data_IF_060841368998
#
_entry.id   IF_060841368998
#
_cell.length_a   1.000
_cell.length_b   1.000
_cell.length_c   1.000
_cell.angle_alpha   90.00
_cell.angle_beta   90.00
_cell.angle_gamma   90.00
#
_symmetry.space_group_name_H-M   'P 1'
#
loop_
_entity.id
_entity.type
_entity.pdbx_description
1 polymer ?
#
# COMPACT_ATOMS: atom_id res chain seq x y z
N UNK A 1 9.14 1.38 -9.05
CA UNK A 1 9.10 2.47 -8.76
C UNK A 1 7.74 2.59 -7.94
N UNK A 2 7.11 3.43 -6.93
CA UNK A 2 6.15 3.86 -6.04
C UNK A 2 5.41 5.18 -6.03
N UNK A 3 4.46 5.18 -6.64
CA UNK A 3 3.52 6.14 -6.48
C UNK A 3 1.85 5.82 -6.40
N UNK A 4 1.44 7.14 -5.36
CA UNK A 4 0.10 6.64 -5.20
C UNK A 4 -0.80 8.09 -5.48
N UNK A 5 -1.85 7.74 -5.96
CA UNK A 5 -3.25 8.48 -5.76
C UNK A 5 -3.07 10.09 -4.90
N UNK A 6 -3.25 10.90 -5.01
CA UNK A 6 -3.38 12.17 -4.34
C UNK A 6 -2.37 12.47 -3.89
N UNK A 7 -0.99 12.04 -4.18
CA UNK A 7 0.35 12.66 -4.42
C UNK A 7 1.48 11.93 -5.47
N UNK A 8 1.16 11.70 -6.44
CA UNK A 8 2.07 10.95 -7.91
C UNK A 8 2.35 11.87 -8.79
N UNK A 9 3.53 13.34 -8.34
CA UNK A 9 3.72 13.84 -9.49
C UNK A 9 4.41 13.31 -10.38
N UNK A 10 5.55 12.45 -10.07
CA UNK A 10 6.38 11.32 -11.18
C UNK A 10 6.08 10.48 -12.14
N UNK A 11 4.59 9.74 -11.30
CA UNK A 11 4.04 8.91 -11.86
C UNK A 11 3.19 9.42 -12.87
N UNK A 12 2.51 10.72 -12.21
CA UNK A 12 1.54 11.56 -13.64
C UNK A 12 2.92 11.80 -14.87
N UNK A 13 3.68 12.37 -14.50
CA UNK A 13 4.64 12.83 -15.89
C UNK A 13 5.12 11.75 -16.56
N UNK A 14 5.48 10.42 -15.88
CA UNK A 14 5.77 9.46 -16.33
C UNK A 14 4.62 8.79 -17.64
N UNK A 15 3.32 9.20 -17.03
CA UNK A 15 2.12 8.67 -17.78
C UNK A 15 1.89 9.27 -19.16
N UNK A 16 2.30 11.00 -18.64
CA UNK A 16 1.78 11.76 -19.69
C UNK A 16 3.09 11.98 -21.02
N UNK A 17 4.74 11.12 -20.04
CA UNK A 17 5.70 11.14 -21.46
C UNK A 17 6.03 12.38 -21.43
N UNK A 18 5.99 12.97 -20.08
CA UNK A 18 6.53 14.34 -19.74
C UNK A 18 8.02 14.52 -19.05
N UNK A 19 8.95 15.06 -18.82
CA UNK A 19 10.18 15.05 -18.89
C UNK A 19 9.84 16.73 -17.66
N UNK A 20 8.85 16.89 -17.64
CA UNK A 20 8.79 17.97 -16.53
C UNK A 20 7.81 17.45 -15.38
N UNK A 21 8.10 17.52 -14.25
CA UNK A 21 7.37 16.93 -12.68
C UNK A 21 6.34 18.61 -12.63
N UNK A 22 5.14 18.12 -12.57
CA UNK A 22 4.28 19.30 -11.71
C UNK A 22 4.22 19.36 -10.35
N UNK A 23 4.18 20.43 -9.52
CA UNK A 23 3.93 19.74 -8.32
C UNK A 23 2.36 20.04 -8.25
N UNK A 24 2.06 19.02 -6.81
CA UNK A 24 0.76 18.35 -6.67
C UNK A 24 0.29 18.96 -5.48
N UNK A 25 -0.72 19.55 -5.01
CA UNK A 25 -0.92 19.23 -3.25
C UNK A 25 -1.36 17.95 -2.77
N UNK A 26 -0.55 17.66 -1.47
CA UNK A 26 -0.70 16.30 -1.27
C UNK A 26 -2.17 15.70 -0.66
N UNK A 27 -2.51 14.77 -0.66
CA UNK A 27 -4.03 14.57 -0.27
C UNK A 27 -3.75 13.23 0.08
N UNK A 28 -3.51 12.36 1.22
CA UNK A 28 -3.33 10.82 1.08
C UNK A 28 -2.99 10.47 2.99
N UNK A 29 -3.38 9.26 2.86
CA UNK A 29 -2.72 8.56 4.19
C UNK A 29 -1.55 7.98 4.26
N UNK A 30 -0.94 7.89 3.06
CA UNK A 30 0.75 8.08 3.25
C UNK A 30 1.82 8.90 3.04
N UNK A 31 1.39 9.53 4.90
CA UNK A 31 1.61 10.72 5.30
C UNK A 31 3.74 10.77 4.91
N UNK A 32 4.22 9.67 4.71
CA UNK A 32 5.64 9.78 4.66
C UNK A 32 5.67 10.10 3.18
N UNK A 33 5.35 9.71 2.38
CA UNK A 33 4.86 9.77 1.06
C UNK A 33 3.64 10.80 0.23
N UNK A 34 3.50 11.71 1.09
CA UNK A 34 3.32 13.24 0.88
C UNK A 34 3.94 14.10 -0.16
N UNK A 35 4.65 13.93 -0.97
CA UNK A 35 5.97 14.65 -1.40
C UNK A 35 5.20 15.08 -2.75
N UNK A 36 4.83 16.29 -2.61
CA UNK A 36 3.73 17.06 -4.08
C UNK A 36 4.81 17.76 -4.85
N UNK A 37 6.49 17.94 -4.63
CA UNK A 37 7.20 18.80 -5.22
C UNK A 37 8.71 17.94 -4.90
N UNK A 38 8.47 17.00 -5.48
CA UNK A 38 10.02 15.86 -5.18
C UNK A 38 11.11 16.49 -5.79
N UNK A 39 12.07 16.82 -4.70
CA UNK A 39 13.37 17.55 -5.31
C UNK A 39 14.08 15.76 -6.06
N UNK A 40 14.21 14.67 -5.92
CA UNK A 40 14.59 13.67 -7.04
C UNK A 40 13.69 13.34 -7.76
N UNK A 41 12.71 13.77 -8.05
CA UNK A 41 11.54 13.45 -9.30
C UNK A 41 12.09 13.14 -10.65
N UNK A 42 12.95 13.82 -10.73
CA UNK A 42 13.62 13.79 -12.67
C UNK A 42 14.89 12.78 -12.38
N UNK A 43 15.39 12.50 -11.41
CA UNK A 43 16.29 11.05 -11.11
C UNK A 43 15.20 9.61 -11.26
N UNK A 44 14.66 10.13 -10.67
CA UNK A 44 13.30 8.73 -10.29
C UNK A 44 12.72 8.63 -11.62
N UNK A 45 12.09 9.74 -12.72
CA UNK A 45 11.97 9.34 -13.97
C UNK A 45 12.54 8.82 -14.68
N UNK A 46 14.09 9.09 -14.45
CA UNK A 46 14.78 9.20 -15.77
C UNK A 46 15.22 7.42 -15.39
N UNK A 47 15.69 7.16 -14.02
CA UNK A 47 15.87 5.78 -14.12
C UNK A 47 14.62 4.60 -14.31
N UNK A 48 13.88 4.98 -13.92
CA UNK A 48 12.34 4.02 -14.68
C UNK A 48 12.42 3.87 -16.00
N UNK A 49 12.65 5.21 -16.53
CA UNK A 49 12.56 4.85 -18.08
C UNK A 49 14.13 4.30 -19.02
N UNK A 50 15.20 4.56 -18.37
CA UNK A 50 16.33 4.11 -18.66
C UNK A 50 16.58 2.37 -18.52
N UNK A 51 15.84 1.71 -17.63
CA UNK A 51 15.82 0.15 -16.92
C UNK A 51 14.61 0.13 -17.42
N UNK A 52 13.37 0.34 -18.35
CA UNK A 52 12.44 -0.30 -18.52
C UNK A 52 11.22 -0.67 -17.79
N UNK A 53 11.36 -0.11 -16.28
CA UNK A 53 11.06 0.04 -15.68
C UNK A 53 9.45 0.31 -15.36
N UNK A 54 8.50 0.03 -14.64
CA UNK A 54 7.39 0.90 -14.37
C UNK A 54 6.88 1.44 -13.11
N UNK A 55 6.21 2.59 -13.57
CA UNK A 55 5.53 3.34 -12.39
C UNK A 55 4.01 3.24 -12.39
N UNK A 56 2.92 3.19 -10.93
CA UNK A 56 1.63 3.40 -10.91
C UNK A 56 1.20 4.23 -10.04
N UNK A 57 -0.02 4.31 -10.07
CA UNK A 57 0.04 5.39 -8.71
C UNK A 57 -1.50 4.31 -8.14
N UNK A 58 -1.54 4.39 -6.79
CA UNK A 58 -2.60 3.24 -6.04
C UNK A 58 -3.44 5.06 -4.98
N UNK A 59 -4.54 3.81 -5.19
CA UNK A 59 -5.20 4.75 -4.09
C UNK A 59 -5.18 4.33 -2.33
N UNK A 60 -5.98 5.21 -1.58
CA UNK A 60 -5.73 4.64 -0.37
C UNK A 60 -6.33 3.79 0.72
N UNK A 61 -7.43 3.81 -0.65
CA UNK A 61 -8.16 1.98 -0.08
C UNK A 61 -7.01 0.70 -0.84
N UNK A 62 -6.72 0.96 -1.63
CA UNK A 62 -5.55 0.20 -2.52
C UNK A 62 -4.65 -0.07 -1.15
N UNK A 63 -4.11 1.19 -0.61
CA UNK A 63 -2.90 0.96 0.16
C UNK A 63 -3.23 0.20 1.44
N UNK A 64 -4.33 0.85 1.80
CA UNK A 64 -4.75 -0.43 3.28
C UNK A 64 -5.21 -1.76 2.75
N UNK A 65 -5.52 -2.33 1.69
CA UNK A 65 -5.84 -3.55 1.40
C UNK A 65 -4.12 -3.99 0.91
N UNK A 66 -3.62 -3.39 0.64
CA UNK A 66 -1.86 -3.77 -0.10
C UNK A 66 -1.19 -3.86 1.57
N UNK A 67 -1.59 -3.21 2.63
CA UNK A 67 -0.85 -3.33 4.10
C UNK A 67 -1.58 -5.19 4.68
N UNK A 68 -2.87 -4.94 4.21
CA UNK A 68 -4.11 -6.44 4.88
C UNK A 68 -3.32 -7.32 4.07
N UNK A 69 -2.97 -7.70 2.80
CA UNK A 69 -2.52 -8.48 2.29
C UNK A 69 -1.27 -8.87 2.60
N UNK A 70 -0.26 -7.60 2.96
CA UNK A 70 0.98 -8.06 3.22
C UNK A 70 0.85 -8.93 4.70
N UNK A 71 0.44 -8.12 5.65
CA UNK A 71 -0.06 -9.32 6.92
C UNK A 71 -0.36 -10.58 6.46
N UNK A 72 -1.48 -10.38 5.85
CA UNK A 72 -2.70 -11.56 5.78
C UNK A 72 -1.78 -13.05 4.93
N UNK A 73 -0.95 -12.79 4.37
CA UNK A 73 0.15 -13.73 2.98
C UNK A 73 1.47 -13.67 4.07
N UNK A 74 2.26 -12.74 4.90
CA UNK A 74 3.39 -12.74 4.71
C UNK A 74 3.67 -12.91 6.66
N UNK A 75 2.75 -12.28 7.50
CA UNK A 75 2.44 -12.13 8.77
C UNK A 75 3.22 -10.66 9.02
N UNK A 76 3.58 -9.88 7.72
CA UNK A 76 4.57 -8.58 8.63
C UNK A 76 3.55 -7.82 8.15
N UNK A 77 2.81 -6.81 10.01
CA UNK A 77 2.57 -5.49 9.51
C UNK A 77 3.37 -4.38 9.26
N UNK A 78 3.56 -3.80 7.87
CA UNK A 78 4.07 -2.69 7.37
C UNK A 78 3.26 -0.99 7.54
N UNK A 79 3.75 0.31 7.57
CA UNK A 79 3.07 0.99 7.58
C UNK A 79 2.78 1.34 6.22
N UNK A 80 1.73 2.58 5.77
CA UNK A 80 1.05 2.84 4.74
C UNK A 80 2.41 3.03 3.55
N UNK A 81 3.38 3.21 3.58
CA UNK A 81 4.31 3.21 2.49
C UNK A 81 4.59 1.77 1.95
N UNK A 82 4.58 0.60 2.76
CA UNK A 82 4.92 -0.74 2.43
C UNK A 82 3.19 -0.98 1.91
N UNK A 83 1.99 -0.64 2.33
CA UNK A 83 0.81 -0.68 1.57
C UNK A 83 0.77 -0.37 0.13
N UNK A 84 1.95 1.00 0.20
CA UNK A 84 2.01 1.53 -1.49
C UNK A 84 2.70 0.73 -2.08
N UNK A 85 3.65 0.14 -1.79
CA UNK A 85 4.61 -1.20 -2.35
C UNK A 85 4.39 -2.32 -2.75
N UNK A 86 3.06 -2.80 -1.94
CA UNK A 86 2.80 -3.78 -2.18
C UNK A 86 1.57 -3.45 -3.65
N UNK A 87 0.44 -2.73 -3.35
CA UNK A 87 -0.60 -1.99 -3.75
C UNK A 87 0.57 -2.07 -5.43
N UNK A 88 1.14 -1.72 -5.83
CA UNK A 88 1.84 -1.00 -6.83
C UNK A 88 2.32 -1.95 -7.56
N UNK A 89 2.58 -3.21 -6.84
CA UNK A 89 3.49 -4.40 -7.18
C UNK A 89 2.25 -5.62 -7.41
N UNK A 90 1.39 -5.11 -6.72
CA UNK A 90 0.12 -5.90 -7.19
C UNK A 90 -0.68 -5.57 -8.61
N UNK A 91 -0.36 -4.50 -8.71
CA UNK A 91 -1.07 -3.48 -10.10
C UNK A 91 -0.09 -3.86 -11.28
N UNK A 92 1.28 -3.60 -11.11
CA UNK A 92 2.22 -3.92 -12.18
C UNK A 92 2.01 -5.12 -12.33
N UNK A 93 1.79 -5.96 -12.05
CA UNK A 93 1.68 -7.78 -12.16
C UNK A 93 0.47 -7.92 -12.79
N UNK A 94 -0.60 -7.24 -12.77
CA UNK A 94 -1.54 -7.90 -12.84
C UNK A 94 -2.02 -7.03 -14.86
N UNK A 95 -0.89 -5.79 -14.76
CA UNK A 95 -0.78 -5.19 -16.27
C UNK A 95 0.29 -6.03 -17.05
N UNK A 96 0.75 -7.12 -16.40
CA UNK A 96 1.90 -7.62 -16.86
C UNK A 96 3.81 -6.70 -17.40
N UNK A 97 4.01 -6.10 -16.44
CA UNK A 97 4.71 -5.16 -16.46
C UNK A 97 5.77 -5.76 -15.42
N UNK A 98 5.21 -6.90 -14.38
CA UNK A 98 6.44 -7.85 -13.82
C UNK A 98 5.34 -8.93 -14.36
N UNK A 99 6.39 -9.34 -14.67
CA UNK A 99 6.37 -11.26 -15.15
C UNK A 99 6.51 -12.23 -13.97
N UNK A 100 5.20 -13.61 -14.16
CA UNK A 100 5.05 -14.42 -13.16
C UNK A 100 6.81 -15.30 -12.95
N UNK A 101 7.92 -14.91 -14.11
CA UNK A 101 9.06 -15.34 -14.11
C UNK A 101 9.98 -14.87 -13.65
N UNK A 102 9.70 -14.04 -13.25
CA UNK A 102 10.89 -12.71 -12.71
C UNK A 102 11.17 -12.78 -11.08
N UNK A 103 12.05 -12.44 -10.77
CA UNK A 103 12.41 -12.40 -8.95
C UNK A 103 12.55 -11.14 -8.66
N UNK A 104 11.23 -10.78 -7.80
CA UNK A 104 11.59 -9.13 -7.70
C UNK A 104 11.64 -8.84 -6.01
N UNK A 105 12.51 -8.21 -5.59
CA UNK A 105 12.57 -7.63 -4.41
C UNK A 105 11.91 -6.37 -3.89
N UNK A 106 11.23 -6.72 -3.20
CA UNK A 106 10.19 -5.73 -2.23
C UNK A 106 10.87 -5.20 -0.91
N UNK A 107 10.78 -3.92 -1.30
CA UNK A 107 11.12 -3.03 -0.01
C UNK A 107 10.26 -2.93 1.19
N UNK A 108 10.08 -2.71 2.21
CA UNK A 108 8.93 -2.70 3.28
C UNK A 108 10.18 -1.66 4.42
N UNK A 109 9.89 -0.80 4.42
CA UNK A 109 11.04 0.39 4.87
C UNK A 109 10.16 0.34 6.28
N UNK A 110 9.29 0.45 6.72
CA UNK A 110 8.66 0.64 8.41
C UNK A 110 7.61 -0.37 8.59
N UNK A 111 7.55 0.04 10.11
CA UNK A 111 6.62 -0.87 11.12
C UNK A 111 5.18 -0.17 10.86
N UNK A 112 3.90 -0.96 10.97
CA UNK A 112 2.72 -0.23 10.83
C UNK A 112 2.00 0.63 11.81
N UNK A 113 2.68 0.32 12.89
CA UNK A 113 2.82 1.38 14.22
C UNK A 113 2.73 2.28 14.13
N UNK A 114 3.19 3.39 13.11
CA UNK A 114 3.87 4.40 13.01
C UNK A 114 2.70 5.17 11.86
N UNK A 115 1.28 4.39 12.04
CA UNK A 115 0.44 4.70 11.12
C UNK A 115 -0.55 3.75 11.22
N UNK A 116 -0.79 3.28 12.40
CA UNK A 116 -2.02 2.80 12.71
C UNK A 116 -3.35 3.41 12.42
N UNK A 117 -3.29 4.16 12.49
CA UNK A 117 -4.51 5.37 12.28
C UNK A 117 -5.06 5.06 10.86
N UNK A 118 -4.23 4.71 10.25
CA UNK A 118 -4.93 4.21 8.64
C UNK A 118 -5.63 2.90 8.62
N UNK A 119 -5.28 1.82 9.48
CA UNK A 119 -5.87 0.45 9.26
C UNK A 119 -6.77 0.30 10.28
N UNK A 120 -6.86 1.30 11.52
CA UNK A 120 -7.37 0.64 12.62
C UNK A 120 -9.42 0.90 12.29
N UNK A 121 -9.67 1.41 11.36
CA UNK A 121 -10.97 1.10 11.16
C UNK A 121 -11.38 0.08 10.52
N UNK A 122 -10.22 -0.89 9.68
CA UNK A 122 -10.40 -1.51 9.13
C UNK A 122 -9.85 -2.97 9.83
N UNK A 123 -9.54 -2.68 10.80
CA UNK A 123 -8.50 -4.44 11.91
C UNK A 123 -9.62 -4.23 12.99
N UNK A 124 -10.22 -3.53 13.67
CA UNK A 124 -10.68 -3.30 14.77
C UNK A 124 -11.17 -4.79 15.81
N UNK A 125 -11.45 -5.00 16.61
CA UNK A 125 -11.99 -5.97 17.36
C UNK A 125 -13.49 -6.43 16.85
N UNK A 126 -14.10 -7.51 16.09
CA UNK A 126 -15.01 -7.57 15.58
C UNK A 126 -16.47 -7.91 16.32
N UNK A 127 -15.94 -7.72 17.85
CA UNK A 127 -17.23 -7.96 18.96
C UNK A 127 -16.41 -7.60 19.86
N UNK A 128 -17.41 -6.85 21.06
CA UNK A 128 -17.04 -7.01 22.46
C UNK A 128 -18.03 -7.53 23.40
N UNK A 129 -17.59 -8.61 24.08
CA UNK A 129 -18.56 -9.34 24.88
C UNK A 129 -18.10 -9.10 26.09
N UNK A 130 -18.79 -10.15 26.82
CA UNK A 130 -18.86 -10.42 28.50
C UNK A 130 -17.31 -11.00 28.62
N UNK A 131 -16.41 -11.15 29.55
CA UNK A 131 -15.58 -12.44 29.71
C UNK A 131 -15.95 -13.61 30.16
N UNK A 132 -17.02 -14.92 29.58
CA UNK A 132 -17.67 -15.60 29.66
C UNK A 132 -17.87 -15.88 28.80
N UNK A 133 -17.73 -18.22 28.54
CA UNK A 133 -17.64 -18.52 27.67
C UNK A 133 -18.70 -18.35 27.17
N UNK A 134 -20.01 -18.59 27.69
CA UNK A 134 -21.00 -18.77 27.47
C UNK A 134 -21.12 -17.51 26.42
N UNK A 135 -20.83 -15.81 26.83
CA UNK A 135 -20.89 -14.90 26.12
C UNK A 135 -20.28 -15.35 24.43
N UNK A 136 -18.94 -15.63 25.03
CA UNK A 136 -17.92 -15.86 23.83
C UNK A 136 -19.35 -16.58 22.50
N UNK A 137 -19.74 -18.23 23.11
CA UNK A 137 -20.32 -18.80 22.28
C UNK A 137 -21.43 -18.30 21.67
N UNK A 138 -22.18 -17.49 22.81
CA UNK A 138 -23.39 -16.95 21.44
C UNK A 138 -23.28 -15.78 20.65
N UNK A 139 -21.92 -14.67 21.45
CA UNK A 139 -21.74 -14.26 19.76
C UNK A 139 -21.08 -14.56 18.31
N UNK A 140 -19.93 -15.98 18.85
CA UNK A 140 -19.94 -16.47 17.38
C UNK A 140 -20.59 -17.91 16.93
N UNK A 141 -21.80 -18.02 17.36
CA UNK A 141 -22.64 -19.08 16.67
C UNK A 141 -21.88 -20.32 16.76
N UNK A 142 -21.09 -20.67 17.82
CA UNK A 142 -20.16 -21.99 18.38
C UNK A 142 -21.17 -23.05 19.10
N UNK A 143 -21.43 -23.88 18.31
CA UNK A 143 -22.24 -24.95 18.82
C UNK A 143 -21.19 -25.83 20.03
N UNK A 144 -21.40 -26.69 21.11
CA UNK A 144 -21.51 -27.61 21.86
C UNK A 144 -20.40 -28.69 20.79
N UNK A 145 -19.13 -29.06 21.14
CA UNK A 145 -19.05 -30.32 20.00
C UNK A 145 -19.69 -31.30 21.27
N UNK A 146 -20.47 -32.12 20.34
CA UNK A 146 -21.09 -33.72 21.26
C UNK A 146 -19.92 -34.54 21.36
#
# INVERSE_FOLDING_TARGET
MLFRSGCSPVAQAFVEGSDTIRPVKPSTIAKSLAIGNPADGYFALDVVRSTGGGLAAVTDDEVVEGMRLLARTEGIFAETAGGVTIATLKRLAAEGVVRPDERVVVYITGHGLKTLEAVAPHCGPTATIAPSLDAFRAAFDIEEAS
#
